data_IF_966635138904
#
_entry.id   IF_966635138904
#
_cell.length_a   1.000
_cell.length_b   1.000
_cell.length_c   1.000
_cell.angle_alpha   90.00
_cell.angle_beta   90.00
_cell.angle_gamma   90.00
#
_symmetry.space_group_name_H-M   'P 1'
#
loop_
_entity.id
_entity.type
_entity.pdbx_description
1 polymer ?
#
# COMPACT_ATOMS: atom_id res chain seq x y z
N UNK A 1 4.78 -22.64 -18.99
CA UNK A 1 3.41 -22.70 -18.24
C UNK A 1 3.46 -21.46 -17.52
N UNK A 2 2.71 -20.42 -17.99
CA UNK A 2 2.56 -18.64 -17.33
C UNK A 2 1.22 -18.80 -16.69
N UNK A 3 1.12 -19.36 -15.26
CA UNK A 3 -0.13 -18.72 -15.28
C UNK A 3 -0.09 -17.67 -14.28
N UNK A 4 -0.24 -16.64 -15.14
CA UNK A 4 0.10 -14.92 -14.57
C UNK A 4 -1.55 -14.98 -14.37
N UNK A 5 -2.03 -15.94 -13.87
CA UNK A 5 -3.71 -15.59 -13.38
C UNK A 5 -4.13 -15.17 -12.24
N UNK A 6 -4.39 -14.00 -12.07
CA UNK A 6 -5.51 -12.97 -11.09
C UNK A 6 -6.37 -13.92 -10.20
N UNK A 7 -5.35 -13.86 -9.09
CA UNK A 7 -6.27 -14.74 -7.71
C UNK A 7 -7.05 -13.55 -6.92
N UNK A 8 -8.29 -13.95 -6.91
CA UNK A 8 -8.88 -13.47 -5.65
C UNK A 8 -8.53 -13.62 -4.14
N UNK A 9 -8.43 -12.92 -3.69
CA UNK A 9 -8.10 -12.37 -2.39
C UNK A 9 -8.64 -11.87 -1.23
N UNK A 10 -8.00 -11.99 0.10
CA UNK A 10 -9.03 -10.95 1.05
C UNK A 10 -7.48 -10.41 1.60
N UNK A 11 -7.57 -9.27 1.29
CA UNK A 11 -6.31 -8.14 1.40
C UNK A 11 -6.71 -7.52 3.09
N UNK A 12 -5.76 -7.35 3.78
CA UNK A 12 -5.74 -6.75 4.79
C UNK A 12 -4.51 -5.35 5.03
N UNK A 13 -4.95 -4.39 5.31
CA UNK A 13 -3.92 -3.18 5.42
C UNK A 13 -4.23 -2.66 6.45
N UNK A 14 -2.63 -2.67 7.57
CA UNK A 14 -2.79 -2.19 9.02
C UNK A 14 -1.81 -1.06 8.86
N UNK A 15 -2.54 -0.02 8.85
CA UNK A 15 -1.39 1.23 8.92
C UNK A 15 -1.07 1.70 10.70
N UNK A 16 -0.03 2.51 11.05
CA UNK A 16 -0.04 2.73 12.66
C UNK A 16 0.60 3.92 12.63
N UNK A 17 0.13 4.70 13.05
CA UNK A 17 1.38 6.17 13.60
C UNK A 17 1.40 6.78 14.57
N UNK A 18 1.73 7.98 15.27
CA UNK A 18 2.06 8.10 16.26
C UNK A 18 0.44 8.21 17.28
N UNK A 19 -0.38 8.88 16.43
CA UNK A 19 -2.32 9.07 16.50
C UNK A 19 -2.81 8.27 16.40
N UNK A 20 -2.37 7.00 16.19
CA UNK A 20 -3.32 5.92 16.34
C UNK A 20 -3.00 4.82 15.16
N UNK A 21 -3.59 3.79 15.00
CA UNK A 21 -3.74 2.94 13.85
C UNK A 21 -5.22 2.25 13.16
N UNK A 22 -5.10 2.14 12.33
CA UNK A 22 -6.23 1.37 11.26
C UNK A 22 -5.58 0.16 10.62
N UNK A 23 -6.87 -0.47 10.55
CA UNK A 23 -7.12 -1.61 9.66
C UNK A 23 -8.41 -1.59 8.69
N UNK A 24 -7.66 -1.86 7.41
CA UNK A 24 -8.70 -2.09 6.29
C UNK A 24 -8.42 -3.60 5.48
N UNK A 25 -9.89 -3.85 5.67
CA UNK A 25 -10.26 -5.52 5.34
C UNK A 25 -11.09 -5.74 3.80
N UNK A 26 -10.44 -5.54 2.71
CA UNK A 26 -11.00 -6.00 1.62
C UNK A 26 -10.55 -6.90 0.83
N UNK A 27 -12.29 -7.35 -0.26
CA UNK A 27 -11.71 -7.90 -1.22
C UNK A 27 -11.31 -7.38 -2.32
N UNK A 28 -10.41 -8.04 -3.48
CA UNK A 28 -9.45 -7.63 -4.11
C UNK A 28 -8.65 -9.21 -5.01
N UNK A 29 -7.64 -8.70 -5.49
CA UNK A 29 -7.05 -9.35 -6.29
C UNK A 29 -5.20 -9.28 -6.35
N UNK A 30 -4.84 -10.66 -6.34
CA UNK A 30 -3.54 -10.40 -6.57
C UNK A 30 -2.75 -11.31 -7.72
N UNK A 31 -1.89 -10.81 -8.09
CA UNK A 31 -1.29 -11.16 -9.29
C UNK A 31 0.17 -11.33 -9.09
N UNK A 32 0.92 -12.76 -8.97
CA UNK A 32 2.15 -12.66 -8.85
C UNK A 32 3.14 -12.60 -10.42
N UNK A 33 4.01 -11.48 -10.76
CA UNK A 33 4.58 -11.80 -11.64
C UNK A 33 6.47 -11.74 -11.38
N UNK A 34 7.38 -11.80 -12.53
CA UNK A 34 8.72 -12.18 -12.06
C UNK A 34 9.38 -10.69 -11.72
N UNK A 35 9.42 -9.82 -12.52
CA UNK A 35 9.25 -8.24 -12.16
C UNK A 35 8.50 -7.22 -11.17
N UNK A 36 7.66 -7.96 -10.47
CA UNK A 36 6.97 -7.21 -9.57
C UNK A 36 5.76 -7.90 -9.32
N UNK A 37 4.78 -7.61 -8.39
CA UNK A 37 3.35 -8.21 -7.82
C UNK A 37 2.50 -7.41 -8.03
N UNK A 38 1.41 -7.52 -8.55
CA UNK A 38 -0.15 -6.45 -8.14
C UNK A 38 -0.77 -6.96 -7.62
N UNK A 39 -1.43 -5.81 -6.76
CA UNK A 39 -2.28 -6.29 -5.71
C UNK A 39 -3.05 -4.73 -5.40
N UNK A 40 -4.60 -5.22 -5.94
CA UNK A 40 -5.43 -4.84 -5.71
C UNK A 40 -6.72 -5.01 -4.46
N UNK A 41 -7.71 -4.04 -3.99
CA UNK A 41 -8.56 -4.15 -3.14
C UNK A 41 -9.79 -2.72 -2.85
N UNK A 42 -11.00 -3.28 -2.49
CA UNK A 42 -11.48 -1.92 -2.38
C UNK A 42 -11.85 -1.92 -0.96
N UNK A 43 -11.93 -1.07 -0.06
CA UNK A 43 -12.45 -0.59 1.53
C UNK A 43 -12.63 0.40 1.72
N UNK A 44 -13.84 0.36 2.51
CA UNK A 44 -14.70 1.49 3.06
C UNK A 44 -14.63 2.78 2.08
N UNK A 45 -15.06 2.72 0.56
CA UNK A 45 -15.74 3.61 -0.20
C UNK A 45 -14.02 4.26 -1.01
N UNK A 46 -13.20 3.61 -0.59
CA UNK A 46 -11.90 3.54 -1.83
C UNK A 46 -11.56 2.39 -2.32
N UNK A 47 -10.31 2.87 -3.41
CA UNK A 47 -9.89 1.44 -4.00
C UNK A 47 -8.48 1.67 -3.99
N UNK A 48 -7.55 0.58 -3.88
CA UNK A 48 -6.32 0.54 -3.61
C UNK A 48 -5.92 -0.25 -4.74
N UNK A 49 -4.19 0.41 -5.20
CA UNK A 49 -3.77 -1.02 -5.74
C UNK A 49 -2.04 -0.54 -4.84
N UNK A 50 -1.55 -1.62 -5.05
CA UNK A 50 -0.21 -2.13 -4.58
C UNK A 50 0.70 -2.79 -5.56
N UNK A 51 1.71 -1.93 -6.24
CA UNK A 51 2.44 -2.61 -7.22
C UNK A 51 3.96 -2.64 -6.72
N UNK A 52 4.58 -3.50 -6.33
CA UNK A 52 5.87 -4.09 -6.02
C UNK A 52 6.96 -4.53 -7.22
N UNK A 53 8.35 -4.51 -6.90
CA UNK A 53 9.08 -4.28 -8.55
C UNK A 53 10.59 -3.90 -7.24
N UNK A 54 11.34 -2.76 -7.90
CA UNK A 54 12.09 -1.92 -7.70
C UNK A 54 11.99 -1.45 -6.45
N UNK A 55 10.88 -0.82 -6.71
CA UNK A 55 9.93 0.32 -5.47
C UNK A 55 8.74 -0.39 -5.32
N UNK A 56 8.22 0.24 -4.10
CA UNK A 56 6.64 -0.33 -3.90
C UNK A 56 6.00 1.33 -3.93
N UNK A 57 4.78 0.73 -4.52
CA UNK A 57 4.21 2.07 -5.37
C UNK A 57 2.57 1.33 -4.35
N UNK A 58 1.39 2.10 -3.74
CA UNK A 58 0.24 2.57 -3.56
C UNK A 58 -0.29 3.51 -4.00
N UNK A 59 -1.45 3.72 -4.80
CA UNK A 59 -2.10 4.38 -5.31
C UNK A 59 -3.47 4.03 -4.48
N UNK A 60 -3.95 5.48 -3.84
CA UNK A 60 -5.58 4.49 -3.13
C UNK A 60 -6.41 6.05 -4.35
N UNK A 61 -7.69 5.66 -4.38
CA UNK A 61 -8.38 6.67 -5.34
C UNK A 61 -9.74 6.45 -4.75
N UNK A 62 -10.19 7.29 -3.99
CA UNK A 62 -11.49 7.86 -3.42
C UNK A 62 -11.55 9.39 -3.28
N UNK A 63 -12.31 9.39 -1.86
CA UNK A 63 -12.74 10.29 -1.48
C UNK A 63 -11.28 11.72 -1.25
N UNK A 64 -10.46 10.70 -1.08
CA UNK A 64 -9.14 11.04 -0.46
C UNK A 64 -7.87 10.21 -1.25
N UNK A 65 -7.47 10.72 -2.40
CA UNK A 65 -6.55 9.88 -3.39
C UNK A 65 -4.98 10.47 -3.57
N UNK A 66 -4.25 9.62 -3.58
CA UNK A 66 -3.13 9.78 -3.45
C UNK A 66 -1.97 8.77 -4.29
N UNK A 67 -0.77 8.73 -4.67
CA UNK A 67 0.55 7.89 -5.10
C UNK A 67 1.19 7.84 -3.93
N UNK A 68 1.24 7.07 -3.21
CA UNK A 68 2.89 6.76 -2.26
C UNK A 68 3.73 6.31 -2.83
N UNK A 69 4.82 6.25 -2.93
CA UNK A 69 6.09 5.97 -4.01
C UNK A 69 7.30 5.75 -2.45
N UNK A 70 7.75 4.04 -2.61
CA UNK A 70 8.51 3.98 -0.87
C UNK A 70 9.54 3.49 -2.14
N UNK A 71 10.85 3.98 -1.30
CA UNK A 71 12.13 3.66 -1.94
C UNK A 71 13.43 3.87 -0.81
N UNK A 72 13.81 2.72 -0.44
CA UNK A 72 14.72 3.22 0.49
C UNK A 72 16.00 3.96 0.24
N UNK A 73 16.42 4.85 0.75
CA UNK A 73 17.38 5.96 0.73
C UNK A 73 17.68 6.85 0.24
N UNK A 74 15.67 7.16 -0.61
CA UNK A 74 15.65 8.55 -1.72
C UNK A 74 14.54 8.43 -0.89
N UNK A 75 14.09 10.00 -0.74
CA UNK A 75 12.91 11.02 -0.03
C UNK A 75 11.72 10.68 -1.23
N UNK A 76 10.58 10.68 -1.27
CA UNK A 76 9.62 10.57 -2.65
C UNK A 76 8.99 11.70 -2.18
N UNK A 77 7.96 12.49 -2.73
CA UNK A 77 6.98 13.13 -2.75
C UNK A 77 5.45 12.92 -3.47
N UNK A 78 4.72 13.41 -2.92
CA UNK A 78 3.03 13.15 -2.98
C UNK A 78 2.30 14.31 -2.90
N UNK A 79 1.04 14.32 -3.40
CA UNK A 79 0.23 15.22 -3.66
C UNK A 79 -0.84 14.45 -2.84
N UNK A 80 -1.60 14.88 -1.68
CA UNK A 80 -3.26 14.14 -1.06
C UNK A 80 -4.07 15.09 -1.97
N UNK A 81 -4.52 14.34 -2.95
CA UNK A 81 -6.20 14.99 -3.21
C UNK A 81 -7.33 14.87 -2.68
N UNK A 82 -7.68 15.76 -2.59
CA UNK A 82 -8.77 15.93 -1.25
C UNK A 82 -10.13 16.72 -1.73
N UNK A 83 -11.49 16.76 -1.27
CA UNK A 83 -12.36 17.59 -1.86
C UNK A 83 -12.01 19.03 -1.75
N UNK A 84 -11.25 19.50 -0.50
CA UNK A 84 -10.44 20.79 -0.26
C UNK A 84 -9.58 21.86 -0.48
N UNK A 85 -8.83 20.56 -1.74
CA UNK A 85 -7.87 21.00 -2.10
C UNK A 85 -6.20 19.89 -2.03
N UNK A 86 -5.55 19.98 -2.30
CA UNK A 86 -4.21 19.39 -2.39
C UNK A 86 -3.09 19.35 -1.20
N UNK A 87 -2.86 18.59 -0.60
CA UNK A 87 -2.00 18.53 0.69
C UNK A 87 -0.55 18.41 -0.07
N UNK A 88 0.98 18.55 -0.19
CA UNK A 88 2.05 18.41 -0.29
C UNK A 88 2.21 17.61 0.43
N UNK A 89 3.39 16.34 0.76
CA UNK A 89 3.86 15.32 1.47
C UNK A 89 4.63 14.99 1.06
N UNK A 90 5.75 15.15 1.82
CA UNK A 90 7.52 14.16 1.68
C UNK A 90 7.26 12.71 2.58
N UNK A 91 7.84 11.77 2.08
CA UNK A 91 7.43 10.16 2.46
C UNK A 91 9.24 9.89 2.70
N UNK A 92 10.04 9.31 3.65
CA UNK A 92 11.06 9.04 4.06
C UNK A 92 10.73 7.31 4.36
N UNK A 93 11.39 6.90 3.12
CA UNK A 93 11.19 5.29 3.80
C UNK A 93 12.04 4.75 4.74
N UNK A 94 12.11 4.67 5.39
CA UNK A 94 13.04 3.88 6.94
C UNK A 94 13.29 2.58 6.87
N UNK A 95 12.37 1.73 6.52
CA UNK A 95 12.80 0.49 6.09
C UNK A 95 11.33 -0.44 5.33
N UNK A 96 11.92 -1.66 4.53
CA UNK A 96 11.19 -2.01 3.92
C UNK A 96 11.10 -3.28 3.57
N UNK A 97 10.07 -4.59 3.71
CA UNK A 97 10.20 -5.98 3.93
C UNK A 97 9.36 -6.34 2.42
N UNK A 98 9.37 -6.77 1.36
CA UNK A 98 8.51 -7.27 0.35
C UNK A 98 8.87 -9.07 0.36
N UNK A 99 7.74 -9.66 0.57
CA UNK A 99 7.72 -11.39 0.77
C UNK A 99 6.52 -11.37 -0.60
N UNK A 100 6.57 -12.03 -1.64
CA UNK A 100 5.86 -11.98 -2.46
C UNK A 100 6.10 -13.37 -3.07
N UNK A 101 4.97 -14.37 -3.13
CA UNK A 101 4.95 -15.76 -4.10
C UNK A 101 3.73 -15.65 -4.90
N UNK A 102 3.60 -17.04 -5.27
CA UNK A 102 2.30 -16.66 -6.03
C UNK A 102 0.80 -17.37 -5.21
N UNK A 103 0.77 -17.80 -3.82
CA UNK A 103 0.03 -17.91 -2.99
C UNK A 103 0.06 -17.30 -1.94
N UNK A 104 0.74 -16.35 -1.33
CA UNK A 104 1.27 -14.96 -0.91
C UNK A 104 1.77 -14.00 -0.79
N UNK A 105 1.37 -12.93 -0.41
CA UNK A 105 1.97 -11.63 0.04
C UNK A 105 1.85 -11.36 1.45
N UNK A 106 3.40 -10.84 1.69
CA UNK A 106 3.43 -9.84 2.92
C UNK A 106 4.32 -8.55 2.42
N UNK A 107 3.88 -7.51 2.96
CA UNK A 107 4.62 -6.14 2.46
C UNK A 107 4.93 -5.34 3.85
N UNK A 108 5.74 -4.88 4.50
CA UNK A 108 5.59 -4.17 5.73
C UNK A 108 6.76 -3.37 5.12
N UNK A 109 6.14 -2.04 5.94
CA UNK A 109 7.09 -0.37 5.31
C UNK A 109 7.12 0.39 6.88
N UNK A 110 8.16 0.86 6.98
CA UNK A 110 7.87 1.76 8.06
C UNK A 110 8.81 2.90 7.23
N UNK A 111 8.07 4.03 7.92
CA UNK A 111 8.36 5.19 6.89
C UNK A 111 8.41 6.52 7.66
N UNK A 112 9.07 7.70 7.59
CA UNK A 112 8.15 8.92 7.70
C UNK A 112 7.47 9.86 6.41
N UNK A 113 6.25 10.74 6.88
CA UNK A 113 5.53 11.46 6.60
C UNK A 113 5.35 13.11 6.94
N UNK A 114 5.83 13.22 6.46
CA UNK A 114 6.37 14.96 6.11
C UNK A 114 4.74 15.96 5.39
N UNK A 115 4.35 16.06 6.37
CA UNK A 115 3.30 17.33 5.41
C UNK A 115 3.65 18.39 6.92
N UNK A 116 2.78 19.55 5.60
CA UNK A 116 2.70 21.28 6.60
C UNK A 116 3.97 21.54 7.35
N UNK A 117 5.39 21.54 7.68
CA UNK A 117 5.99 21.53 8.42
C UNK A 117 6.35 20.55 9.68
N UNK A 118 5.39 19.82 9.72
CA UNK A 118 5.90 18.52 10.86
C UNK A 118 5.89 17.08 9.90
N UNK A 119 6.76 16.27 10.69
CA UNK A 119 7.04 15.05 10.57
C UNK A 119 6.37 14.04 11.45
N UNK A 120 5.43 12.55 10.82
CA UNK A 120 5.43 11.80 12.06
C UNK A 120 5.99 10.07 11.33
N UNK A 121 6.22 9.32 12.43
CA UNK A 121 6.67 8.32 12.31
C UNK A 121 5.26 6.82 11.70
N UNK A 122 5.27 6.23 10.69
CA UNK A 122 4.73 5.57 10.31
C UNK A 122 4.76 4.05 10.08
N UNK A 123 4.24 2.78 10.14
CA UNK A 123 4.05 1.85 9.85
C UNK A 123 3.04 1.66 9.18
N UNK A 124 3.62 0.44 7.82
CA UNK A 124 2.11 -0.38 7.24
C UNK A 124 2.52 -1.80 7.27
N UNK A 125 1.67 -2.83 6.79
CA UNK A 125 1.59 -3.53 6.46
C UNK A 125 0.69 -4.14 6.03
N UNK A 126 0.75 -5.25 5.00
CA UNK A 126 -0.15 -5.37 4.05
C UNK A 126 -0.16 -7.22 4.10
N UNK A 127 -1.13 -7.72 4.07
CA UNK A 127 -1.00 -9.32 4.33
C UNK A 127 -2.24 -9.51 3.02
N UNK A 128 -2.13 -10.78 2.40
CA UNK A 128 -2.99 -11.50 1.51
C UNK A 128 -3.63 -12.66 2.39
N UNK A 129 -4.75 -12.88 2.29
CA UNK A 129 -4.70 -13.73 3.61
C UNK A 129 -5.72 -14.72 2.06
N UNK A 130 -6.08 -16.45 2.30
CA UNK A 130 -7.13 -16.86 1.99
C UNK A 130 -8.37 -16.71 1.19
N UNK A 131 -8.94 -16.66 0.19
CA UNK A 131 -10.07 -15.86 0.11
C UNK A 131 -11.31 -17.21 0.54
N UNK A 132 -11.63 -17.36 1.69
CA UNK A 132 -12.55 -18.26 2.24
C UNK A 132 -14.12 -17.52 2.07
N UNK A 133 -15.01 -18.26 1.07
CA UNK A 133 -16.12 -18.21 0.85
C UNK A 133 -16.95 -18.94 2.13
N UNK A 134 -17.86 -18.29 2.50
CA UNK A 134 -18.47 -18.92 4.22
C UNK A 134 -19.77 -18.21 3.17
#
# INVERSE_FOLDING_TARGET
>A
MNDNRMKRVRVMLETRSDGGGETLDGKGGYEFRKSGSRLYFTADGASFELLTGNDLRIVRKGEVSYELRFCVGEPTECFIETPYGNIHAAVRTDSMQINCSPSHAEINVEYTLGIGGGSSAHSMRFAVLPYFNK
#
